data_IF_761804752368
#
_entry.id   IF_761804752368
#
_cell.length_a   1.000
_cell.length_b   1.000
_cell.length_c   1.000
_cell.angle_alpha   90.00
_cell.angle_beta   90.00
_cell.angle_gamma   90.00
#
_symmetry.space_group_name_H-M   'P 1'
#
loop_
_entity.id
_entity.type
_entity.pdbx_description
1 polymer ?
#
# COMPACT_ATOMS: atom_id res chain seq x y z
N UNK A 1 -14.44 10.76 -9.54
CA UNK A 1 -15.00 9.90 -10.78
C UNK A 1 -15.67 9.33 -10.43
N UNK A 2 -16.89 9.04 -10.75
CA UNK A 2 -17.98 7.42 -10.44
C UNK A 2 -17.05 5.96 -10.73
N UNK A 3 -16.52 5.23 -9.95
CA UNK A 3 -15.68 3.93 -9.69
C UNK A 3 -16.12 3.07 -10.85
N UNK A 4 -17.33 2.80 -11.32
CA UNK A 4 -17.75 2.31 -12.37
C UNK A 4 -17.08 3.09 -13.83
N UNK A 5 -17.23 4.13 -14.48
CA UNK A 5 -16.93 4.78 -15.17
C UNK A 5 -15.41 4.52 -14.96
N UNK A 6 -14.64 4.95 -13.86
CA UNK A 6 -13.07 4.38 -14.03
C UNK A 6 -12.71 3.05 -14.65
N UNK A 7 -13.21 2.28 -14.36
CA UNK A 7 -13.82 0.91 -14.41
C UNK A 7 -13.53 0.48 -16.48
N UNK A 8 -14.68 1.40 -16.55
CA UNK A 8 -14.59 1.29 -18.13
C UNK A 8 -14.14 2.10 -18.74
N UNK A 9 -13.79 3.14 -18.56
CA UNK A 9 -12.16 3.78 -19.03
C UNK A 9 -11.37 3.15 -19.36
N UNK A 10 -10.90 2.49 -17.87
CA UNK A 10 -9.72 1.24 -18.21
C UNK A 10 -9.53 0.32 -18.74
N UNK A 11 -10.67 -0.05 -19.41
CA UNK A 11 -11.00 -2.10 -20.42
C UNK A 11 -11.36 -1.29 -21.44
N UNK A 12 -11.63 -0.16 -21.88
CA UNK A 12 -11.27 1.01 -22.96
C UNK A 12 -10.09 1.37 -23.55
N UNK A 13 -9.24 1.63 -22.91
CA UNK A 13 -7.98 1.76 -23.01
C UNK A 13 -6.63 0.96 -23.34
N UNK A 14 -7.25 -0.07 -22.33
CA UNK A 14 -6.39 -1.39 -22.28
C UNK A 14 -6.71 -2.17 -23.90
N UNK A 15 -8.23 -1.83 -24.30
CA UNK A 15 -8.91 -2.66 -25.77
C UNK A 15 -7.83 -1.67 -26.90
N UNK A 16 -7.90 -0.41 -26.54
CA UNK A 16 -7.46 0.26 -27.64
C UNK A 16 -5.77 0.13 -28.00
N UNK A 17 -5.21 0.14 -26.24
CA UNK A 17 -3.84 0.09 -26.41
C UNK A 17 -3.35 -1.18 -27.00
N UNK A 18 -4.24 -2.61 -26.87
CA UNK A 18 -3.68 -3.76 -27.63
C UNK A 18 -3.77 -3.78 -28.85
N UNK A 19 -5.20 -3.02 -29.75
CA UNK A 19 -5.29 -2.87 -31.10
C UNK A 19 -4.81 -1.89 -31.65
N UNK A 20 -3.92 -1.27 -31.14
CA UNK A 20 -3.24 -0.16 -31.98
C UNK A 20 -1.83 -0.23 -31.52
N UNK A 21 -1.54 -0.68 -30.60
CA UNK A 21 0.09 0.11 -29.95
C UNK A 21 0.34 0.97 -29.36
N UNK A 22 -1.08 1.51 -28.64
CA UNK A 22 -0.71 3.32 -28.73
C UNK A 22 -1.33 3.10 -27.06
N UNK A 23 -0.33 4.44 -26.63
CA UNK A 23 -0.44 4.45 -24.98
C UNK A 23 -1.88 5.46 -25.27
N UNK A 24 -2.36 5.49 -23.87
CA UNK A 24 -3.59 6.07 -23.09
C UNK A 24 -3.47 7.03 -21.81
N UNK A 25 -3.68 8.13 -22.06
CA UNK A 25 -3.63 8.83 -20.38
C UNK A 25 -5.05 9.02 -20.10
N UNK A 26 -5.04 8.31 -19.01
CA UNK A 26 -6.93 8.93 -18.03
C UNK A 26 -6.44 9.35 -16.88
N UNK A 27 -6.70 10.74 -16.66
CA UNK A 27 -6.86 11.44 -15.40
C UNK A 27 -7.97 11.17 -14.82
N UNK A 28 -7.97 10.63 -12.96
CA UNK A 28 -8.37 10.12 -12.58
C UNK A 28 -9.11 10.99 -11.11
N UNK A 29 -9.96 11.71 -11.51
CA UNK A 29 -9.89 13.09 -10.05
C UNK A 29 -10.35 12.64 -9.16
N UNK A 30 -9.52 12.24 -7.68
CA UNK A 30 -9.86 12.14 -6.95
C UNK A 30 -8.99 12.89 -5.77
N UNK A 31 -9.80 12.63 -4.55
CA UNK A 31 -9.33 13.19 -3.51
C UNK A 31 -8.57 12.65 -2.26
N UNK A 32 -7.32 13.28 -1.93
CA UNK A 32 -6.51 12.41 -0.48
C UNK A 32 -7.03 12.56 0.74
N UNK A 33 -8.18 12.02 1.16
CA UNK A 33 -8.81 12.26 2.37
C UNK A 33 -7.51 12.36 3.58
N UNK A 34 -6.62 11.56 3.50
CA UNK A 34 -5.89 11.57 4.87
C UNK A 34 -4.72 12.29 4.59
N UNK A 35 -3.93 12.45 5.15
CA UNK A 35 -2.40 13.35 5.64
C UNK A 35 -1.53 12.19 4.37
N UNK A 36 -0.26 13.72 3.98
CA UNK A 36 0.60 12.74 3.03
C UNK A 36 0.96 11.83 3.47
N UNK A 37 1.41 11.83 4.68
CA UNK A 37 2.20 10.44 5.14
C UNK A 37 2.14 11.02 6.30
N UNK A 38 3.09 9.62 7.33
CA UNK A 38 2.65 10.11 8.90
C UNK A 38 3.55 11.06 9.68
N UNK A 39 4.51 11.56 8.32
CA UNK A 39 5.30 12.99 8.98
C UNK A 39 4.72 14.24 8.48
N UNK A 40 3.56 14.27 8.05
CA UNK A 40 2.93 15.61 7.64
C UNK A 40 1.16 15.35 7.71
N UNK A 41 1.00 16.91 8.66
CA UNK A 41 -0.06 17.02 8.94
C UNK A 41 -0.45 18.01 8.06
N UNK A 42 -1.57 17.86 7.39
CA UNK A 42 -2.10 18.58 6.14
C UNK A 42 -2.99 19.32 6.63
N UNK A 43 -3.59 19.71 8.10
CA UNK A 43 -4.50 20.98 8.44
C UNK A 43 -3.69 22.28 8.31
N UNK A 44 -2.62 21.99 8.04
CA UNK A 44 -1.40 23.48 8.01
C UNK A 44 -1.59 24.34 6.88
N UNK A 45 -2.56 23.31 5.60
CA UNK A 45 -2.29 23.82 4.37
C UNK A 45 -3.78 23.12 3.45
N UNK A 46 -4.37 22.76 4.04
CA UNK A 46 -5.58 22.11 3.37
C UNK A 46 -6.98 22.70 4.13
N UNK A 47 -7.90 23.13 4.58
CA UNK A 47 -8.93 23.56 4.88
C UNK A 47 -9.48 22.16 5.91
N UNK A 48 -10.23 22.14 6.61
CA UNK A 48 -11.15 20.93 7.22
C UNK A 48 -12.23 20.21 6.46
N UNK A 49 -12.96 21.68 5.98
CA UNK A 49 -14.06 21.75 5.70
C UNK A 49 -13.99 21.37 4.17
N UNK A 50 -12.90 21.46 3.45
CA UNK A 50 -12.46 20.75 1.79
C UNK A 50 -12.77 19.38 2.68
N UNK A 51 -11.83 18.81 3.27
CA UNK A 51 -11.54 17.66 3.65
C UNK A 51 -12.93 16.94 3.79
N UNK A 52 -13.68 17.60 4.72
CA UNK A 52 -14.94 16.74 5.06
C UNK A 52 -15.64 16.86 3.90
N UNK A 53 -15.84 17.66 2.74
CA UNK A 53 -17.02 18.23 1.98
C UNK A 53 -16.57 16.43 0.95
N UNK A 54 -16.04 16.42 0.56
CA UNK A 54 -15.57 15.01 -0.02
C UNK A 54 -15.32 13.98 0.32
N UNK A 55 -14.89 14.05 1.91
CA UNK A 55 -15.23 12.94 2.65
C UNK A 55 -16.90 12.40 2.68
N UNK A 56 -17.49 13.32 2.76
CA UNK A 56 -18.75 13.25 2.73
C UNK A 56 -20.05 12.89 1.75
N UNK A 57 -19.25 13.37 0.29
CA UNK A 57 -20.09 13.66 -0.91
C UNK A 57 -19.52 12.67 -2.00
N UNK A 58 -18.01 12.72 -1.80
CA UNK A 58 -17.44 12.06 -3.26
C UNK A 58 -17.01 10.73 -2.74
N UNK A 59 -16.88 10.04 -1.33
CA UNK A 59 -16.28 9.15 -1.09
C UNK A 59 -17.15 7.42 -1.56
N UNK A 60 -16.04 7.17 -2.37
CA UNK A 60 -16.19 5.75 -3.64
C UNK A 60 -16.86 4.86 -2.87
N UNK A 61 -16.54 4.60 -1.60
CA UNK A 61 -17.04 3.34 -1.48
C UNK A 61 -18.33 3.54 -0.56
N UNK A 62 -19.13 4.39 0.11
CA UNK A 62 -20.45 4.45 -0.05
C UNK A 62 -21.24 4.75 -1.15
N UNK A 63 -20.65 5.45 -2.26
CA UNK A 63 -21.57 5.78 -3.36
C UNK A 63 -21.54 4.35 -4.04
N UNK A 64 -20.73 3.28 -4.30
CA UNK A 64 -20.35 2.05 -4.99
C UNK A 64 -21.36 1.20 -3.92
N UNK A 65 -21.62 0.87 -2.34
CA UNK A 65 -22.74 0.51 -1.39
C UNK A 65 -23.71 0.89 -2.18
N UNK A 66 -24.10 2.29 -1.75
CA UNK A 66 -25.27 2.48 -2.59
C UNK A 66 -26.31 2.09 -3.33
N UNK A 67 -25.50 2.10 -4.93
CA UNK A 67 -25.78 1.10 -5.90
C UNK A 67 -25.86 0.21 -5.82
N UNK A 68 -25.39 -0.45 -4.99
CA UNK A 68 -25.18 -2.11 -5.19
C UNK A 68 -26.49 -2.35 -3.89
N UNK A 69 -27.18 -1.63 -2.81
CA UNK A 69 -27.92 -1.92 -2.45
C UNK A 69 -29.25 -1.54 -2.92
N UNK A 70 -29.19 -0.65 -4.14
CA UNK A 70 -30.33 -0.18 -4.73
C UNK A 70 -30.57 -0.88 -5.51
N UNK A 71 -29.52 -2.14 -5.98
CA UNK A 71 -29.80 -3.27 -6.86
C UNK A 71 -30.53 -4.20 -5.98
N UNK A 72 -30.73 -4.20 -4.53
CA UNK A 72 -30.27 -5.74 -3.50
C UNK A 72 -29.67 -6.69 -4.01
N UNK A 73 -27.60 -6.30 -3.98
CA UNK A 73 -27.01 -7.29 -3.82
C UNK A 73 -26.30 -7.25 -3.51
N UNK A 74 -26.22 -6.08 -2.62
CA UNK A 74 -25.61 -5.77 -0.78
C UNK A 74 -26.63 -4.99 0.11
N UNK A 75 -26.32 -5.47 1.59
CA UNK A 75 -26.86 -5.38 2.41
C UNK A 75 -25.93 -5.15 3.62
N UNK A 76 -26.81 -4.59 4.61
CA UNK A 76 -25.81 -3.81 6.09
C UNK A 76 -25.54 -4.95 6.73
N UNK A 77 -25.80 -6.49 6.50
CA UNK A 77 -25.71 -7.72 7.34
C UNK A 77 -24.42 -8.14 6.75
N UNK A 78 -24.10 -8.58 5.11
CA UNK A 78 -23.04 -8.29 4.14
C UNK A 78 -22.01 -7.62 4.40
N UNK A 79 -22.36 -6.38 4.41
CA UNK A 79 -21.51 -5.30 4.71
C UNK A 79 -20.61 -5.20 6.24
N UNK A 80 -21.72 -5.26 7.33
CA UNK A 80 -21.10 -6.34 8.42
C UNK A 80 -19.67 -7.33 8.66
N UNK A 81 -20.70 -8.19 7.74
CA UNK A 81 -19.83 -9.29 8.31
C UNK A 81 -18.08 -9.68 7.30
N UNK A 82 -18.48 -8.66 6.14
CA UNK A 82 -17.25 -8.55 5.30
C UNK A 82 -16.46 -7.64 6.30
N UNK A 83 -16.71 -6.33 6.98
CA UNK A 83 -15.67 -5.96 7.49
C UNK A 83 -15.44 -6.49 8.88
N UNK A 84 -15.86 -7.58 9.39
CA UNK A 84 -15.30 -8.47 10.54
C UNK A 84 -13.74 -9.17 9.82
N UNK A 85 -14.66 -10.07 8.61
CA UNK A 85 -13.60 -10.65 8.17
C UNK A 85 -12.10 -9.81 7.75
N UNK A 86 -12.38 -8.78 6.77
CA UNK A 86 -11.40 -7.97 6.77
C UNK A 86 -10.50 -7.44 7.61
N UNK A 87 -11.06 -7.46 8.70
CA UNK A 87 -10.38 -6.77 9.98
C UNK A 87 -9.75 -7.86 10.71
N UNK A 88 -9.98 -9.61 10.62
CA UNK A 88 -9.52 -10.38 11.01
C UNK A 88 -8.42 -10.96 10.24
N UNK A 89 -8.76 -10.65 8.95
CA UNK A 89 -7.72 -10.82 7.36
C UNK A 89 -6.58 -9.79 8.02
N UNK A 90 -6.27 -8.62 8.01
CA UNK A 90 -5.46 -7.52 8.52
C UNK A 90 -4.72 -8.24 9.96
N UNK A 91 -5.19 -8.53 10.86
CA UNK A 91 -4.86 -8.73 12.34
C UNK A 91 -3.96 -9.92 12.22
N UNK A 92 -4.30 -10.85 11.41
CA UNK A 92 -3.58 -12.27 11.05
C UNK A 92 -2.39 -11.97 10.15
N UNK A 93 -2.43 -10.90 9.03
CA UNK A 93 -1.57 -10.72 8.49
C UNK A 93 -0.75 -10.08 9.09
N UNK A 94 -1.22 -8.90 10.20
CA UNK A 94 -0.37 -8.40 10.40
C UNK A 94 0.74 -9.10 12.14
N UNK A 95 0.17 -10.56 12.35
CA UNK A 95 0.78 -11.02 13.33
C UNK A 95 1.48 -12.12 12.36
N UNK A 96 1.41 -12.40 11.81
CA UNK A 96 1.94 -13.11 10.34
C UNK A 96 3.49 -12.29 10.11
N UNK A 97 3.37 -11.10 9.98
CA UNK A 97 4.55 -10.20 9.03
C UNK A 97 5.34 -10.09 10.62
N UNK A 98 4.77 -10.10 11.98
CA UNK A 98 5.69 -9.52 13.45
C UNK A 98 6.35 -10.98 13.60
N UNK A 99 5.99 -12.03 13.60
CA UNK A 99 6.02 -13.12 13.91
C UNK A 99 7.41 -13.35 12.68
N UNK A 100 7.73 -12.71 11.59
CA UNK A 100 8.74 -12.77 10.76
C UNK A 100 10.18 -11.90 11.76
N UNK A 101 11.06 -12.91 11.99
CA UNK A 101 12.50 -12.14 12.06
C UNK A 101 12.94 -11.50 11.49
N UNK A 102 13.73 -10.52 11.82
CA UNK A 102 14.10 -9.49 10.82
C UNK A 102 15.25 -10.37 10.19
N UNK A 103 14.86 -9.81 8.87
CA UNK A 103 16.01 -10.54 7.76
C UNK A 103 17.68 -10.50 8.60
N UNK A 104 18.39 -11.56 7.12
CA UNK A 104 19.66 -11.90 7.75
C UNK A 104 20.50 -10.24 7.11
N UNK A 105 21.41 -10.09 8.04
CA UNK A 105 22.17 -8.91 8.11
C UNK A 105 22.79 -8.57 6.79
N UNK A 106 23.19 -10.00 5.91
CA UNK A 106 24.45 -9.86 4.98
C UNK A 106 23.11 -10.11 3.58
N UNK A 107 21.65 -10.24 3.96
CA UNK A 107 20.71 -9.43 2.96
C UNK A 107 21.21 -8.08 2.48
N UNK A 108 22.07 -7.21 3.11
CA UNK A 108 22.19 -5.72 2.80
C UNK A 108 22.49 -5.65 1.75
N UNK A 109 23.37 -6.38 1.11
CA UNK A 109 24.05 -6.96 0.01
C UNK A 109 23.79 -7.45 -1.58
N UNK A 110 22.69 -8.21 -1.07
CA UNK A 110 21.63 -8.92 -2.35
C UNK A 110 20.82 -7.92 -3.03
N UNK A 111 20.36 -8.44 -3.94
CA UNK A 111 19.88 -7.56 -5.01
C UNK A 111 19.74 -6.31 -5.98
N UNK A 112 21.62 -5.57 -5.64
CA UNK A 112 21.77 -4.46 -6.19
C UNK A 112 22.48 -4.82 -7.17
N UNK A 113 22.92 -5.75 -7.38
CA UNK A 113 23.24 -6.44 -8.77
C UNK A 113 22.96 -7.31 -9.65
N UNK A 114 22.62 -8.35 -10.51
CA UNK A 114 22.68 -10.11 -10.85
C UNK A 114 23.33 -10.89 -10.11
N UNK A 115 24.75 -10.53 -10.24
CA UNK A 115 25.75 -11.22 -9.86
C UNK A 115 26.46 -9.78 -8.93
N UNK A 116 26.70 -10.64 -7.45
CA UNK A 116 27.41 -9.43 -6.44
C UNK A 116 28.83 -8.88 -6.94
N UNK A 117 29.44 -8.49 -7.17
CA UNK A 117 30.79 -7.50 -7.79
C UNK A 117 31.56 -7.96 -6.77
N UNK A 118 32.92 -8.07 -6.68
CA UNK A 118 33.73 -8.75 -5.93
C UNK A 118 34.26 -6.77 -4.78
N UNK A 119 33.83 -5.92 -5.47
CA UNK A 119 34.04 -4.87 -3.88
C UNK A 119 32.85 -4.97 -3.39
N UNK A 120 31.28 -5.40 -3.45
CA UNK A 120 30.59 -5.70 -2.60
C UNK A 120 30.69 -7.12 -2.07
N UNK A 121 31.24 -7.75 -2.26
CA UNK A 121 31.29 -9.32 -1.60
C UNK A 121 32.66 -8.91 -0.78
N UNK A 122 33.77 -8.27 -1.02
CA UNK A 122 34.58 -7.82 0.12
C UNK A 122 34.06 -6.84 0.95
N UNK A 123 32.73 -5.99 1.01
CA UNK A 123 32.41 -5.20 1.77
C UNK A 123 31.13 -6.20 2.83
N UNK A 124 30.29 -7.14 2.07
CA UNK A 124 29.86 -7.85 2.89
C UNK A 124 30.37 -9.12 3.91
N UNK A 125 31.61 -8.98 3.40
CA UNK A 125 32.87 -9.96 4.46
C UNK A 125 33.69 -8.74 5.79
N UNK A 126 33.74 -8.10 5.50
CA UNK A 126 33.86 -6.86 6.11
C UNK A 126 33.22 -6.33 7.27
N UNK A 127 31.88 -6.19 6.77
CA UNK A 127 30.82 -6.33 7.16
C UNK A 127 30.72 -7.15 8.86
N UNK A 128 30.41 -8.29 8.14
CA UNK A 128 30.04 -9.92 8.93
C UNK A 128 31.29 -10.04 10.09
N UNK A 129 32.68 -10.03 9.65
CA UNK A 129 33.49 -9.86 10.64
C UNK A 129 33.79 -9.06 11.76
N UNK A 130 33.28 -7.69 11.27
CA UNK A 130 33.47 -6.59 12.73
C UNK A 130 31.85 -6.88 13.48
N UNK A 131 30.93 -7.46 13.15
CA UNK A 131 29.79 -7.76 13.76
C UNK A 131 30.14 -8.66 15.20
N UNK A 132 31.39 -9.60 14.31
CA UNK A 132 31.35 -10.99 15.45
C UNK A 132 32.41 -10.90 15.66
N UNK A 133 33.36 -9.55 15.87
CA UNK A 133 34.11 -9.16 16.66
C UNK A 133 33.49 -8.12 18.02
N UNK A 134 32.52 -7.44 17.32
CA UNK A 134 32.09 -6.36 18.58
C UNK A 134 30.19 -6.80 18.65
N UNK A 135 29.98 -7.99 19.19
CA UNK A 135 28.74 -8.38 18.97
C UNK A 135 27.61 -7.62 20.53
N UNK A 136 28.95 -7.15 21.45
CA UNK A 136 28.11 -6.28 21.99
C UNK A 136 27.66 -4.98 21.51
N UNK A 137 27.46 -4.37 20.59
CA UNK A 137 26.93 -3.01 19.63
C UNK A 137 25.72 -3.62 18.62
N UNK A 138 25.52 -4.65 18.19
CA UNK A 138 24.62 -5.56 17.66
C UNK A 138 23.71 -6.61 18.43
N UNK A 139 23.99 -7.13 19.79
CA UNK A 139 22.79 -7.75 19.62
C UNK A 139 21.55 -6.86 20.40
N UNK A 140 20.55 -7.25 20.32
CA UNK A 140 19.14 -6.23 20.46
C UNK A 140 19.02 -6.75 21.73
N UNK A 141 18.69 -5.23 22.73
CA UNK A 141 18.38 -5.87 24.28
C UNK A 141 16.85 -5.99 24.05
N UNK A 142 17.09 -7.66 24.64
CA UNK A 142 15.31 -8.13 24.32
C UNK A 142 14.17 -7.11 25.07
N UNK A 143 13.22 -6.73 23.95
CA UNK A 143 12.06 -5.91 23.92
C UNK A 143 10.54 -7.21 23.14
#
# INVERSE_FOLDING_TARGET
>A
GHGLDEHQAVAEARAYALANNRPVLIEAMTYRIGHHSTSDDSTRYRSVNEIQDWATHDEPGFRFRTWLEGKGWWNEAEETAARQEERMAVLKAMETAENKGPPPLDSLFEDVYEEMPPNLARQKRELLEHVQRHPEFYEKPHH
#
